data_IF_456819798724
#
_entry.id   IF_456819798724
#
_cell.length_a   1.000
_cell.length_b   1.000
_cell.length_c   1.000
_cell.angle_alpha   90.00
_cell.angle_beta   90.00
_cell.angle_gamma   90.00
#
_symmetry.space_group_name_H-M   'P 1'
#
loop_
_entity.id
_entity.type
_entity.pdbx_description
1 polymer ?
#
# COMPACT_ATOMS: atom_id res chain seq x y z
N UNK A 1 -2.18 -11.67 10.91
CA UNK A 1 -1.33 -10.61 10.40
C UNK A 1 -0.75 -9.73 10.11
N UNK A 2 0.21 -8.69 10.03
CA UNK A 2 0.23 -7.45 10.35
C UNK A 2 0.28 -7.11 8.37
N UNK A 3 -0.29 -5.35 8.09
CA UNK A 3 -0.24 -5.04 6.70
C UNK A 3 0.48 -3.43 7.14
N UNK A 4 1.87 -4.11 6.60
CA UNK A 4 2.92 -2.95 7.06
C UNK A 4 3.57 -2.22 5.50
N UNK A 5 3.37 -0.49 5.78
CA UNK A 5 3.98 0.21 5.17
C UNK A 5 3.94 1.57 5.43
N UNK A 6 4.88 2.47 4.99
CA UNK A 6 4.86 3.99 4.51
C UNK A 6 3.72 4.60 4.32
N UNK A 7 3.35 5.35 5.41
CA UNK A 7 1.67 6.32 4.81
C UNK A 7 1.95 6.55 3.26
N UNK A 8 0.72 6.67 2.30
CA UNK A 8 1.10 6.92 1.29
C UNK A 8 1.24 5.92 0.21
N UNK A 9 1.73 4.88 0.56
CA UNK A 9 1.78 3.70 -0.26
C UNK A 9 0.85 2.36 -0.60
N UNK A 10 -0.38 2.51 -0.27
CA UNK A 10 -1.49 1.96 -0.92
C UNK A 10 -2.46 1.13 0.01
N UNK A 11 -1.98 1.44 1.56
CA UNK A 11 -2.65 0.64 2.28
C UNK A 11 -4.35 0.38 1.80
N UNK A 12 -5.26 1.80 1.93
CA UNK A 12 -6.47 1.49 1.81
C UNK A 12 -6.94 0.67 0.36
N UNK A 13 -6.06 0.70 -0.72
CA UNK A 13 -6.41 0.52 -1.67
C UNK A 13 -6.13 -1.30 -1.62
N UNK A 14 -5.14 -2.32 -1.49
CA UNK A 14 -4.49 -3.13 -0.48
C UNK A 14 -5.74 -4.04 0.40
N UNK A 15 -6.26 -3.45 1.27
CA UNK A 15 -7.41 -3.44 2.41
C UNK A 15 -8.47 -3.85 1.54
N UNK A 16 -9.04 -3.29 0.62
CA UNK A 16 -10.51 -3.42 -0.28
C UNK A 16 -9.96 -4.16 -1.28
N UNK A 17 -8.53 -4.54 -1.75
CA UNK A 17 -8.92 -5.85 -2.87
C UNK A 17 -8.70 -7.35 -1.77
N UNK A 18 -8.05 -7.24 -0.18
CA UNK A 18 -8.30 -8.45 0.52
C UNK A 18 -9.55 -8.75 0.97
N UNK A 19 -10.46 -7.47 1.55
CA UNK A 19 -11.60 -7.62 2.11
C UNK A 19 -12.88 -7.86 0.78
N UNK A 20 -12.54 -7.65 -0.43
CA UNK A 20 -13.22 -8.00 -1.82
C UNK A 20 -13.40 -9.45 -2.20
N UNK A 21 -11.75 -10.03 -2.23
CA UNK A 21 -11.67 -11.45 -2.70
C UNK A 21 -11.71 -12.50 -1.68
N UNK A 22 -11.68 -11.80 -0.44
CA UNK A 22 -11.70 -12.96 0.75
C UNK A 22 -13.26 -12.84 1.34
N UNK A 23 -13.75 -11.71 1.72
CA UNK A 23 -15.31 -11.41 2.22
C UNK A 23 -14.64 -10.63 3.59
N UNK A 24 -14.04 -11.03 4.35
CA UNK A 24 -13.51 -10.97 5.57
C UNK A 24 -13.20 -9.55 5.70
N UNK A 25 -13.46 -8.89 6.65
CA UNK A 25 -12.81 -7.52 7.05
C UNK A 25 -11.18 -7.52 7.72
N UNK A 26 -10.59 -6.47 7.42
CA UNK A 26 -9.25 -6.28 7.70
C UNK A 26 -9.35 -4.78 8.60
N UNK A 27 -7.96 -4.77 9.51
CA UNK A 27 -8.32 -3.57 10.50
C UNK A 27 -7.27 -2.96 10.45
N UNK A 28 -7.03 -2.00 11.50
CA UNK A 28 -6.45 -0.80 11.65
C UNK A 28 -6.01 -1.03 13.28
N UNK A 29 -4.49 -1.04 13.37
CA UNK A 29 -4.00 -1.04 14.57
C UNK A 29 -3.77 0.72 14.75
N UNK A 30 -4.27 0.94 16.17
CA UNK A 30 -4.59 1.63 16.76
C UNK A 30 -5.76 2.44 16.65
N UNK A 31 -6.92 2.89 16.91
CA UNK A 31 -8.18 3.55 16.31
C UNK A 31 -9.62 2.94 15.88
N UNK A 32 -9.27 1.24 15.78
CA UNK A 32 -10.43 0.71 15.65
C UNK A 32 -10.91 0.08 16.63
N UNK A 33 -12.11 -0.59 17.33
CA UNK A 33 -13.21 -1.45 18.05
C UNK A 33 -12.47 -2.84 18.28
N UNK A 34 -11.83 -3.14 17.52
CA UNK A 34 -11.51 -4.22 17.47
C UNK A 34 -10.02 -4.87 17.88
N UNK A 35 -10.01 -5.46 19.31
CA UNK A 35 -8.74 -6.15 19.73
C UNK A 35 -7.30 -6.44 18.50
N UNK A 36 -6.01 -6.55 18.54
CA UNK A 36 -5.55 -6.66 17.32
C UNK A 36 -5.33 -7.97 17.84
N UNK A 37 -5.80 -8.76 18.71
CA UNK A 37 -5.76 -10.33 18.86
C UNK A 37 -6.78 -11.19 18.73
N UNK A 38 -8.11 -10.34 18.70
CA UNK A 38 -9.55 -11.18 18.67
C UNK A 38 -9.38 -12.36 17.43
N UNK A 39 -8.20 -12.17 16.04
CA UNK A 39 -8.81 -13.33 15.13
C UNK A 39 -9.41 -12.84 14.08
N UNK A 40 -10.33 -11.39 14.11
CA UNK A 40 -11.70 -11.01 13.35
C UNK A 40 -11.14 -10.42 11.94
N UNK A 41 -9.86 -10.35 11.88
CA UNK A 41 -9.72 -9.90 10.93
C UNK A 41 -8.56 -10.51 10.44
N UNK A 42 -8.51 -10.34 8.43
CA UNK A 42 -7.40 -11.12 8.31
C UNK A 42 -6.21 -10.49 8.50
N UNK A 43 -6.08 -9.06 8.41
CA UNK A 43 -4.41 -8.56 8.06
C UNK A 43 -5.24 -7.13 9.18
N UNK A 44 -4.12 -6.74 9.68
CA UNK A 44 -3.87 -5.52 10.16
C UNK A 44 -3.13 -4.67 10.21
N UNK A 45 -3.53 -3.55 9.87
CA UNK A 45 -2.95 -2.60 9.01
C UNK A 45 -1.87 -1.61 9.84
N UNK A 46 -0.80 -1.48 9.96
CA UNK A 46 0.23 -0.07 10.46
C UNK A 46 0.90 0.31 9.86
N UNK A 47 1.38 1.46 10.59
CA UNK A 47 2.86 2.27 9.74
C UNK A 47 3.67 2.36 10.86
N UNK A 48 3.55 1.40 12.15
CA UNK A 48 4.65 1.51 13.02
C UNK A 48 5.40 1.00 12.81
N UNK A 49 6.91 1.10 13.07
CA UNK A 49 8.20 0.37 13.05
C UNK A 49 9.16 -0.22 14.20
N UNK A 50 8.47 1.25 15.20
CA UNK A 50 9.16 1.05 16.71
C UNK A 50 9.18 -0.22 17.44
N UNK A 51 10.34 -0.78 17.80
CA UNK A 51 10.89 -2.30 18.33
C UNK A 51 10.02 -2.28 19.79
N UNK A 52 9.77 -1.05 20.37
CA UNK A 52 8.99 -0.98 21.79
C UNK A 52 7.41 -1.19 21.85
N UNK A 53 6.72 -1.21 21.16
CA UNK A 53 5.24 -1.49 21.15
C UNK A 53 4.65 -2.27 20.90
N UNK A 54 5.51 -3.26 20.55
CA UNK A 54 5.12 -4.46 19.55
C UNK A 54 3.87 -5.93 20.43
N UNK A 55 3.18 -5.12 20.15
CA UNK A 55 1.62 -6.18 20.60
C UNK A 55 1.96 -7.74 19.27
N UNK A 56 2.24 -8.57 19.70
CA UNK A 56 2.73 -9.89 18.69
C UNK A 56 1.45 -10.22 17.48
N UNK A 57 1.49 -10.16 16.64
CA UNK A 57 0.37 -10.21 15.84
C UNK A 57 0.27 -11.73 15.97
N UNK A 58 -0.85 -12.29 16.49
CA UNK A 58 -1.06 -14.14 16.09
C UNK A 58 -0.66 -14.61 15.39
N UNK A 59 0.16 -14.45 14.13
CA UNK A 59 0.43 -15.29 13.12
C UNK A 59 2.13 -15.14 12.83
N UNK A 60 2.59 -13.73 13.69
CA UNK A 60 4.18 -13.36 13.65
C UNK A 60 4.39 -13.22 11.70
N UNK A 61 3.46 -12.94 10.91
CA UNK A 61 3.96 -12.40 9.52
C UNK A 61 2.84 -10.99 9.23
N UNK A 62 3.55 -11.01 7.98
CA UNK A 62 3.55 -9.53 7.49
C UNK A 62 3.19 -9.50 6.23
N UNK A 63 2.79 -8.73 5.60
CA UNK A 63 2.30 -8.16 4.01
C UNK A 63 3.26 -6.56 4.42
N UNK A 64 4.37 -6.66 3.40
CA UNK A 64 4.74 -5.74 3.31
C UNK A 64 4.44 -4.91 1.99
N UNK A 65 4.11 -3.11 1.50
CA UNK A 65 3.83 -3.07 0.79
C UNK A 65 4.63 -1.67 0.76
N UNK A 66 5.60 -1.83 -0.52
CA UNK A 66 6.76 -1.19 -1.44
C UNK A 66 6.37 -0.36 -1.83
N UNK A 67 6.45 0.93 -2.62
CA UNK A 67 6.00 2.00 -3.31
C UNK A 67 7.48 2.63 -3.55
N UNK A 68 7.51 3.26 -4.81
CA UNK A 68 8.17 3.93 -5.06
C UNK A 68 8.02 5.61 -4.25
N UNK A 69 9.27 5.78 -3.35
CA UNK A 69 9.15 6.91 -2.56
C UNK A 69 9.01 8.05 -3.17
N UNK A 70 9.10 8.86 -4.25
CA UNK A 70 8.84 9.87 -4.71
C UNK A 70 7.15 10.07 -4.39
N UNK A 71 6.52 8.58 -5.50
CA UNK A 71 5.37 9.11 -5.17
C UNK A 71 4.35 8.73 -3.82
N UNK A 72 4.98 8.60 -2.97
CA UNK A 72 4.52 8.26 -1.77
C UNK A 72 4.79 9.62 -0.87
N UNK A 73 5.76 10.05 -1.35
CA UNK A 73 5.77 11.61 -0.09
C UNK A 73 4.97 12.33 -0.71
N UNK A 74 4.67 12.08 -1.94
CA UNK A 74 3.47 13.47 -2.76
C UNK A 74 2.44 13.16 -2.12
N UNK A 75 2.20 11.78 -2.06
CA UNK A 75 0.97 11.06 -1.81
C UNK A 75 0.54 11.52 0.05
N UNK A 76 1.37 11.49 0.47
CA UNK A 76 1.63 11.55 2.01
C UNK A 76 1.14 13.60 2.46
N UNK A 77 2.54 13.96 1.28
CA UNK A 77 1.94 15.52 1.42
C UNK A 77 0.60 16.13 1.39
N UNK A 78 -0.09 15.25 -0.12
CA UNK A 78 -1.50 15.66 0.11
C UNK A 78 -2.72 15.25 0.96
N UNK A 79 -1.98 14.30 1.51
CA UNK A 79 -2.93 13.86 2.66
C UNK A 79 -3.01 14.56 4.25
N UNK A 80 -1.59 15.45 4.34
CA UNK A 80 -1.33 16.28 4.98
C UNK A 80 -2.03 17.23 4.91
N UNK A 81 -2.28 17.93 3.62
CA UNK A 81 -2.42 19.15 3.51
C UNK A 81 -4.39 18.86 3.47
N UNK A 82 -4.45 18.27 3.30
CA UNK A 82 -6.63 17.98 3.76
C UNK A 82 -6.54 17.33 4.74
N UNK A 83 -5.82 17.89 5.66
CA UNK A 83 -6.34 18.18 7.33
C UNK A 83 -6.35 17.04 7.69
N UNK A 84 -5.67 15.61 7.19
CA UNK A 84 -5.34 14.35 7.70
C UNK A 84 -6.67 13.70 7.41
N UNK A 85 -7.40 14.34 6.13
CA UNK A 85 -8.32 12.89 5.84
C UNK A 85 -8.19 12.28 5.05
N UNK A 86 -8.01 11.04 5.41
CA UNK A 86 -7.39 10.06 4.41
C UNK A 86 -8.38 9.71 3.53
N UNK A 87 -8.30 11.47 2.33
CA UNK A 87 -9.18 11.05 1.43
C UNK A 87 -8.33 11.92 0.16
N UNK A 88 -7.13 12.05 -0.03
CA UNK A 88 -6.79 13.14 -1.15
C UNK A 88 -6.11 12.36 -2.58
N UNK A 89 -6.45 12.59 -3.73
CA UNK A 89 -5.76 11.85 -5.08
C UNK A 89 -4.86 11.42 -5.61
N UNK A 90 -4.66 10.32 -5.73
CA UNK A 90 -3.38 9.43 -6.79
C UNK A 90 -3.63 8.82 -7.76
N UNK A 91 -2.62 9.31 -8.83
CA UNK A 91 -3.14 9.06 -9.77
C UNK A 91 -3.01 7.51 -10.57
N UNK A 92 -3.60 6.71 -11.43
CA UNK A 92 -3.37 5.39 -11.26
C UNK A 92 -1.72 5.14 -12.01
N UNK A 93 -1.18 5.60 -12.81
CA UNK A 93 0.30 5.50 -12.94
C UNK A 93 1.03 5.66 -11.81
N UNK A 94 0.41 6.02 -10.61
CA UNK A 94 1.23 5.93 -9.37
C UNK A 94 0.84 5.03 -8.38
N UNK A 95 0.05 3.63 -8.95
CA UNK A 95 0.07 2.34 -8.31
C UNK A 95 0.16 1.26 -9.23
N UNK A 96 1.14 1.93 -10.41
CA UNK A 96 1.23 0.83 -11.43
C UNK A 96 3.00 0.88 -11.33
N UNK A 97 2.96 -0.19 -10.12
CA UNK A 97 4.65 -0.82 -10.36
C UNK A 97 4.52 -1.67 -11.65
N UNK A 98 5.46 -1.77 -12.51
CA UNK A 98 5.43 -2.75 -13.74
C UNK A 98 4.64 -4.17 -13.32
N UNK A 99 4.96 -4.71 -12.03
CA UNK A 99 4.45 -5.78 -11.82
C UNK A 99 2.88 -5.82 -11.71
N UNK A 100 2.54 -5.06 -10.68
CA UNK A 100 1.17 -5.10 -10.33
C UNK A 100 0.28 -4.76 -10.81
N UNK A 101 0.14 -4.73 -11.88
CA UNK A 101 -0.79 -4.64 -13.67
C UNK A 101 -0.48 -5.20 -14.40
N UNK A 102 0.63 -6.62 -15.06
CA UNK A 102 1.04 -7.36 -15.95
C UNK A 102 -0.14 -8.49 -15.67
N UNK A 103 -0.12 -9.02 -14.45
CA UNK A 103 -1.29 -9.92 -14.06
C UNK A 103 -1.37 -9.95 -13.04
N UNK A 104 -2.95 -8.96 -12.50
CA UNK A 104 -3.69 -9.44 -11.40
C UNK A 104 -4.13 -10.33 -11.18
N UNK A 105 -4.26 -11.05 -11.64
CA UNK A 105 -4.99 -12.23 -11.67
C UNK A 105 -4.15 -13.31 -10.73
N UNK A 106 -2.71 -13.45 -10.94
CA UNK A 106 -1.92 -14.14 -10.55
C UNK A 106 -1.25 -13.76 -9.26
N UNK A 107 -1.52 -12.39 -8.92
CA UNK A 107 -1.10 -11.41 -7.94
C UNK A 107 -2.23 -11.77 -6.92
N UNK A 108 -3.20 -11.64 -7.21
CA UNK A 108 -4.27 -11.82 -6.17
C UNK A 108 -4.40 -12.91 -5.85
N UNK A 109 -4.23 -14.38 -7.04
CA UNK A 109 -4.20 -15.63 -6.45
C UNK A 109 -2.85 -16.14 -5.53
N UNK A 110 -1.59 -15.33 -5.64
CA UNK A 110 -0.42 -15.35 -4.56
C UNK A 110 -1.12 -14.96 -2.81
N UNK A 111 -1.47 -13.40 -3.25
CA UNK A 111 -2.08 -12.87 -1.76
C UNK A 111 -2.94 -13.96 -1.27
N UNK A 112 -3.68 -14.34 -1.65
CA UNK A 112 -4.71 -15.34 -1.02
C UNK A 112 -4.12 -16.35 -0.56
N UNK A 113 -3.06 -17.06 -1.35
CA UNK A 113 -2.41 -18.06 -1.19
C UNK A 113 -1.59 -17.66 0.41
N UNK A 114 -1.18 -16.69 0.41
CA UNK A 114 0.09 -15.97 1.39
C UNK A 114 -0.97 -15.80 2.54
N UNK A 115 -2.16 -15.20 1.98
CA UNK A 115 -3.42 -15.56 3.48
C UNK A 115 -3.93 -16.57 4.09
N UNK A 116 -3.31 -17.52 3.55
CA UNK A 116 -4.30 -19.07 3.41
C UNK A 116 -5.60 -18.90 3.60
N UNK A 117 -5.96 -17.92 2.19
CA UNK A 117 -7.12 -18.43 2.12
C UNK A 117 -7.27 -18.95 0.42
N UNK A 118 -9.06 -19.62 0.68
CA UNK A 118 -8.75 -19.53 -0.56
C UNK A 118 -9.75 -18.54 -1.97
N UNK A 119 -9.41 -19.19 -2.86
CA UNK A 119 -9.72 -18.20 -3.91
C UNK A 119 -11.01 -18.53 -4.39
N UNK A 120 -12.18 -17.53 -4.39
CA UNK A 120 -13.56 -17.65 -4.96
C UNK A 120 -13.31 -16.89 -6.16
N UNK A 121 -13.52 -17.93 -7.58
CA UNK A 121 -13.50 -18.02 -8.66
C UNK A 121 -14.87 -16.57 -8.99
N UNK A 122 -15.50 -16.50 -8.69
CA UNK A 122 -16.71 -15.51 -8.71
C UNK A 122 -16.13 -14.06 -8.29
N UNK A 123 -15.73 -14.04 -7.15
CA UNK A 123 -15.23 -12.83 -6.80
C UNK A 123 -13.79 -12.24 -7.34
N UNK A 124 -12.98 -13.38 -7.58
CA UNK A 124 -11.86 -13.05 -8.52
C UNK A 124 -11.92 -12.36 -9.51
N UNK A 125 -12.89 -13.09 -10.66
CA UNK A 125 -13.52 -12.55 -11.44
C UNK A 125 -13.89 -10.89 -11.46
N UNK A 126 -14.82 -10.91 -10.69
CA UNK A 126 -15.18 -9.51 -10.04
C UNK A 126 -14.54 -8.48 -10.01
N UNK A 127 -13.29 -8.56 -8.86
CA UNK A 127 -12.22 -7.71 -8.57
C UNK A 127 -11.56 -7.38 -9.68
N UNK A 128 -11.20 -8.53 -10.91
CA UNK A 128 -10.25 -8.38 -11.85
C UNK A 128 -10.82 -6.92 -12.90
N UNK A 129 -12.21 -7.78 -13.35
CA UNK A 129 -13.09 -6.41 -13.81
C UNK A 129 -13.41 -5.25 -13.03
N UNK A 130 -13.14 -5.01 -12.37
CA UNK A 130 -14.08 -3.80 -10.89
C UNK A 130 -13.23 -2.78 -11.21
N UNK A 131 -13.39 -1.53 -11.81
CA UNK A 131 -12.23 -0.56 -11.70
C UNK A 131 -12.03 -0.06 -10.15
N UNK A 132 -11.35 0.09 -9.32
CA UNK A 132 -10.73 -0.20 -7.87
C UNK A 132 -11.24 2.25 -8.33
N UNK A 133 -11.69 2.40 -8.76
CA UNK A 133 -12.03 3.81 -8.97
C UNK A 133 -12.42 4.55 -7.65
N UNK A 134 -13.51 4.01 -6.72
CA UNK A 134 -14.04 4.17 -5.58
C UNK A 134 -12.97 3.81 -4.42
N UNK A 135 -11.17 3.60 -4.51
CA UNK A 135 -9.95 4.22 -3.97
C UNK A 135 -9.35 5.49 -4.72
N UNK A 136 -9.48 5.72 -6.04
CA UNK A 136 -9.20 6.71 -6.16
C UNK A 136 -9.97 7.97 -5.25
N UNK A 137 -9.80 9.36 -5.10
CA UNK A 137 -9.36 10.25 -4.40
C UNK A 137 -10.18 11.06 -5.38
N UNK A 138 -11.82 11.88 -4.87
CA UNK A 138 -11.98 12.64 -5.80
C UNK A 138 -10.97 14.42 -6.34
N UNK A 139 -10.46 14.28 -7.17
CA UNK A 139 -9.84 15.79 -7.20
C UNK A 139 -10.99 16.73 -6.93
N UNK A 140 -11.54 17.54 -6.19
CA UNK A 140 -11.72 18.85 -5.80
C UNK A 140 -11.12 19.82 -6.92
N UNK A 141 -10.79 20.02 -8.26
CA UNK A 141 -11.45 21.19 -8.99
C UNK A 141 -10.32 22.26 -8.66
N UNK A 142 -9.12 21.59 -8.40
CA UNK A 142 -7.75 22.72 -7.94
C UNK A 142 -7.35 22.59 -9.30
N UNK A 143 -6.90 23.32 -9.67
CA UNK A 143 -5.89 23.84 -10.87
C UNK A 143 -5.37 22.82 -12.14
N UNK A 144 -6.31 22.37 -12.80
CA UNK A 144 -6.11 21.79 -14.04
C UNK A 144 -5.04 23.08 -14.97
N UNK A 145 -4.31 23.74 -14.33
CA UNK A 145 -3.38 24.55 -14.79
C UNK A 145 -2.48 25.03 -13.82
N UNK A 146 -2.02 23.77 -13.02
CA UNK A 146 -0.69 24.25 -11.97
C UNK A 146 -0.01 22.48 -12.72
N UNK A 147 1.04 23.28 -13.52
CA UNK A 147 1.81 21.93 -13.77
C UNK A 147 2.46 21.67 -12.52
N UNK A 148 2.09 20.34 -11.47
CA UNK A 148 2.20 19.74 -10.40
C UNK A 148 4.02 20.05 -10.91
N UNK A 149 4.67 21.26 -10.28
CA UNK A 149 6.12 21.53 -10.37
C UNK A 149 6.42 20.28 -9.24
N UNK A 150 7.27 19.36 -10.28
CA UNK A 150 7.94 18.45 -9.35
C UNK A 150 8.74 18.94 -8.53
N UNK A 151 8.25 18.50 -7.16
CA UNK A 151 8.38 19.12 -5.74
C UNK A 151 10.00 18.50 -5.14
N UNK A 152 10.90 17.84 -6.26
CA UNK A 152 12.23 17.42 -6.09
C UNK A 152 12.98 18.23 -6.48
N UNK A 153 14.04 18.94 -5.85
CA UNK A 153 14.97 19.30 -6.31
C UNK A 153 15.88 18.73 -6.05
N UNK A 154 17.42 19.03 -6.52
CA UNK A 154 17.99 17.88 -7.26
C UNK A 154 18.75 17.60 -5.55
N UNK A 155 18.94 18.25 -4.56
CA UNK A 155 19.45 18.11 -3.26
C UNK A 155 18.43 16.64 -2.71
N UNK A 156 17.01 17.14 -2.66
CA UNK A 156 15.75 16.45 -2.31
C UNK A 156 15.68 14.67 -2.99
N UNK A 157 15.98 14.85 -4.48
CA UNK A 157 16.39 13.85 -5.45
C UNK A 157 17.80 12.98 -4.66
N UNK A 158 18.87 13.06 -4.66
CA UNK A 158 19.97 12.79 -3.64
C UNK A 158 19.31 11.92 -2.60
N UNK A 159 18.92 12.94 -1.79
CA UNK A 159 18.58 11.81 -0.15
C UNK A 159 17.79 10.88 -0.92
N UNK A 160 16.49 11.06 -1.42
CA UNK A 160 15.04 9.75 -1.70
C UNK A 160 16.03 9.06 -2.73
N UNK A 161 16.78 9.41 -3.59
CA UNK A 161 17.38 7.83 -4.40
C UNK A 161 18.93 7.41 -3.41
N UNK A 162 19.61 8.02 -2.34
CA UNK A 162 20.23 6.98 -1.42
C UNK A 162 19.01 6.12 -0.77
N UNK A 163 17.92 6.64 -0.54
CA UNK A 163 16.91 5.45 0.63
C UNK A 163 16.56 4.78 0.03
N UNK A 164 16.31 4.86 -1.76
CA UNK A 164 15.72 3.76 -2.65
C UNK A 164 16.97 2.67 -2.53
N UNK A 165 18.16 3.31 -2.17
CA UNK A 165 19.62 2.30 -2.42
C UNK A 165 19.43 1.47 -0.98
N UNK A 166 19.58 1.91 -0.26
CA UNK A 166 19.38 1.49 1.42
C UNK A 166 18.12 0.48 0.97
N UNK A 167 16.84 0.49 0.65
CA UNK A 167 16.04 -0.28 0.88
C UNK A 167 16.23 -1.78 -0.14
N UNK A 168 16.87 -1.20 -1.81
CA UNK A 168 17.22 -2.14 -2.40
C UNK A 168 17.97 -3.10 -1.64
N UNK A 169 19.34 -2.54 -1.68
CA UNK A 169 20.55 -3.72 -0.45
C UNK A 169 20.13 -4.12 0.47
N UNK A 170 18.68 -4.06 1.37
CA UNK A 170 18.10 -4.80 2.22
C UNK A 170 17.40 -6.13 0.96
N UNK A 171 16.53 -5.98 0.53
CA UNK A 171 15.84 -6.60 -0.13
C UNK A 171 17.00 -7.78 -0.85
N UNK A 172 17.80 -7.48 -1.19
CA UNK A 172 18.48 -8.21 -1.97
C UNK A 172 19.49 -8.99 -0.68
N UNK A 173 20.11 -8.43 0.83
CA UNK A 173 20.48 -9.23 1.60
C UNK A 173 19.22 -10.53 1.88
N UNK A 174 18.27 -9.90 2.15
CA UNK A 174 16.95 -10.99 2.57
C UNK A 174 16.55 -12.22 1.50
N UNK A 175 17.25 -11.81 0.19
CA UNK A 175 17.01 -12.96 -0.90
C UNK A 175 16.11 -12.64 -2.09
N UNK A 176 15.42 -11.03 -1.77
CA UNK A 176 14.57 -10.88 -2.98
C UNK A 176 15.29 -10.09 -4.31
N UNK A 177 14.62 -10.94 -5.26
CA UNK A 177 15.19 -10.77 -6.87
C UNK A 177 14.30 -9.36 -7.21
N UNK A 178 13.79 -8.26 -6.60
CA UNK A 178 13.25 -7.15 -6.92
C UNK A 178 14.40 -6.22 -7.35
N UNK A 179 14.11 -5.77 -8.53
CA UNK A 179 14.72 -4.18 -8.93
C UNK A 179 13.98 -2.76 -8.93
N UNK A 180 13.76 -2.31 -7.91
CA UNK A 180 13.08 -0.62 -7.55
C UNK A 180 13.66 0.17 -8.99
N UNK A 181 12.59 0.44 -9.12
CA UNK A 181 13.08 1.76 -10.22
C UNK A 181 12.71 3.30 -9.68
N UNK A 182 13.19 4.13 -9.79
CA UNK A 182 13.00 5.47 -10.06
C UNK A 182 12.01 5.94 -10.84
N UNK A 183 11.31 5.66 -11.33
CA UNK A 183 10.36 6.08 -12.46
C UNK A 183 8.87 5.65 -11.51
#
# INVERSE_FOLDING_TARGET
>A
MALVSYPGSGNTWTRGIIERLSGYFTGRFYGEIMPVDCGCTVVQKTHDFQKYDYKPFVNKSALLIIRNPYKALVSYRNFLTTGNNQTASASLTQFTGPDLLQDKENQFRQLMRYLGLEVDERRLDCVIKHDFSSFKRNSTRSTRNETIRDPFNSVLRGIVDKEIQIVQKALTDYGYELKLTKE
#
